data_IF_414597718968
#
_entry.id   IF_414597718968
#
_cell.length_a   1.000
_cell.length_b   1.000
_cell.length_c   1.000
_cell.angle_alpha   90.00
_cell.angle_beta   90.00
_cell.angle_gamma   90.00
#
_symmetry.space_group_name_H-M   'P 1'
#
loop_
_entity.id
_entity.type
_entity.pdbx_description
1 polymer ?
#
# COMPACT_ATOMS: atom_id res chain seq x y z
N UNK A 1 -2.64 -6.06 -19.96
CA UNK A 1 -1.82 -7.36 -19.58
C UNK A 1 -1.76 -8.17 -20.73
N UNK A 2 -2.50 -8.80 -21.86
CA UNK A 2 -2.38 -9.72 -22.77
C UNK A 2 -1.27 -9.69 -24.03
N UNK A 3 -1.52 -7.99 -24.07
CA UNK A 3 -0.30 -8.06 -25.48
C UNK A 3 1.02 -7.63 -25.32
N UNK A 4 2.15 -8.53 -25.68
CA UNK A 4 3.41 -8.82 -25.51
C UNK A 4 3.82 -7.56 -25.98
N UNK A 5 4.71 -6.92 -25.27
CA UNK A 5 5.37 -5.87 -25.66
C UNK A 5 4.51 -4.30 -25.00
N UNK A 6 3.48 -4.69 -24.51
CA UNK A 6 3.14 -3.78 -23.60
C UNK A 6 2.17 -4.22 -22.13
N UNK A 7 2.65 -4.84 -21.40
CA UNK A 7 2.54 -5.57 -20.58
C UNK A 7 3.51 -5.42 -19.15
N UNK A 8 3.88 -4.06 -19.27
CA UNK A 8 4.93 -3.54 -17.92
C UNK A 8 4.03 -2.20 -17.24
N UNK A 9 4.06 -2.54 -15.99
CA UNK A 9 3.69 -1.25 -14.80
C UNK A 9 5.23 -0.81 -14.68
N UNK A 10 5.19 0.54 -14.59
CA UNK A 10 6.51 1.33 -14.08
C UNK A 10 6.24 2.38 -12.77
N UNK A 11 6.64 1.69 -11.37
CA UNK A 11 6.20 2.35 -10.28
C UNK A 11 7.92 3.10 -9.65
N UNK A 12 7.57 4.30 -9.52
CA UNK A 12 8.54 5.17 -8.06
C UNK A 12 8.43 4.77 -7.65
N UNK A 13 9.53 4.23 -7.07
CA UNK A 13 9.56 4.22 -4.79
C UNK A 13 9.72 5.65 -4.58
N UNK A 14 8.87 5.73 -3.76
CA UNK A 14 9.46 6.91 -2.98
C UNK A 14 9.10 6.54 -1.50
N UNK A 15 8.15 5.96 -0.80
CA UNK A 15 8.05 5.03 0.39
C UNK A 15 7.57 3.96 0.23
N UNK A 16 7.62 2.72 1.14
CA UNK A 16 6.97 1.67 1.14
C UNK A 16 5.32 1.23 0.76
N UNK A 17 4.66 2.56 1.26
CA UNK A 17 3.18 2.72 1.22
C UNK A 17 2.77 3.18 -0.60
N UNK A 18 3.09 4.13 -0.35
CA UNK A 18 3.00 4.77 -2.05
C UNK A 18 3.40 3.36 -2.99
N UNK A 19 5.01 3.36 -2.81
CA UNK A 19 4.78 2.60 -3.38
C UNK A 19 4.30 0.74 -4.05
N UNK A 20 3.47 0.52 -2.51
CA UNK A 20 3.12 -0.73 -2.77
C UNK A 20 1.43 -0.18 -3.05
N UNK A 21 0.79 0.52 -3.18
CA UNK A 21 -0.02 1.35 -3.29
C UNK A 21 -0.27 1.55 -5.22
N UNK A 22 0.64 2.41 -5.27
CA UNK A 22 1.05 2.54 -6.84
C UNK A 22 1.16 0.85 -7.49
N UNK A 23 2.08 0.13 -6.97
CA UNK A 23 2.19 -1.16 -7.85
C UNK A 23 0.93 -1.53 -7.96
N UNK A 24 -0.10 -1.79 -6.90
CA UNK A 24 -1.51 -2.51 -7.05
C UNK A 24 -2.30 -1.67 -8.08
N UNK A 25 -2.14 -0.06 -8.27
CA UNK A 25 -2.55 0.60 -8.84
C UNK A 25 -2.30 0.77 -10.40
N UNK A 26 -0.64 0.08 -10.67
CA UNK A 26 -0.76 -0.05 -12.14
C UNK A 26 -1.37 -1.45 -12.67
N UNK A 27 -0.98 -2.22 -11.52
CA UNK A 27 -1.37 -3.75 -12.03
C UNK A 27 -2.67 -3.72 -12.13
N UNK A 28 -4.00 -2.65 -11.43
CA UNK A 28 -5.36 -2.32 -11.84
C UNK A 28 -5.29 -2.20 -13.29
N UNK A 29 -4.65 -0.91 -13.88
CA UNK A 29 -4.44 -0.50 -15.18
C UNK A 29 -4.66 -1.35 -15.73
N UNK A 30 -3.54 -2.61 -15.73
CA UNK A 30 -2.81 -3.50 -16.38
C UNK A 30 -4.18 -4.84 -16.74
N UNK A 31 -4.66 -4.99 -15.47
CA UNK A 31 -6.26 -5.73 -15.70
C UNK A 31 -7.47 -4.71 -16.21
N UNK A 32 -7.43 -3.99 -16.66
CA UNK A 32 -8.29 -3.11 -17.40
C UNK A 32 -9.39 -1.74 -16.49
N UNK A 33 -8.98 -1.62 -15.10
CA UNK A 33 -9.71 -0.40 -14.47
C UNK A 33 -9.48 0.66 -14.79
N UNK A 34 -9.83 1.83 -15.23
CA UNK A 34 -9.66 2.93 -15.46
C UNK A 34 -9.58 3.63 -14.00
N UNK A 35 -9.18 4.99 -13.73
CA UNK A 35 -9.53 5.57 -12.86
C UNK A 35 -10.72 6.18 -11.68
N UNK A 36 -10.99 5.81 -10.82
CA UNK A 36 -12.34 6.29 -10.25
C UNK A 36 -12.77 7.27 -10.29
N UNK A 37 -14.38 7.58 -11.24
CA UNK A 37 -14.26 9.03 -11.36
C UNK A 37 -14.12 9.22 -12.64
N UNK A 38 -13.66 8.92 -13.51
CA UNK A 38 -13.19 9.12 -14.91
C UNK A 38 -14.01 7.77 -15.81
N UNK A 39 -13.78 8.33 -17.03
CA UNK A 39 -14.30 6.84 -18.16
C UNK A 39 -14.32 5.56 -17.92
N UNK A 40 -15.39 4.94 -18.00
CA UNK A 40 -15.01 3.56 -17.68
C UNK A 40 -15.42 3.33 -16.29
N UNK A 41 -15.22 4.47 -15.33
CA UNK A 41 -15.34 4.15 -13.94
C UNK A 41 -16.36 5.35 -13.18
N UNK A 42 -17.19 6.10 -13.72
CA UNK A 42 -17.75 7.09 -13.17
C UNK A 42 -18.86 6.98 -12.79
N UNK A 43 -19.30 5.78 -12.13
CA UNK A 43 -20.09 5.39 -10.81
C UNK A 43 -19.14 5.20 -9.49
N UNK A 44 -18.04 5.36 -9.50
CA UNK A 44 -17.32 5.39 -8.41
C UNK A 44 -16.44 6.74 -8.08
N UNK A 45 -16.60 7.51 -7.15
CA UNK A 45 -16.05 8.03 -6.79
C UNK A 45 -14.49 8.67 -6.46
N UNK A 46 -13.72 9.36 -7.12
CA UNK A 46 -12.19 9.67 -6.67
C UNK A 46 -12.37 10.04 -5.53
N UNK A 47 -13.29 10.64 -4.72
CA UNK A 47 -12.89 11.09 -3.48
C UNK A 47 -13.48 9.92 -2.22
N UNK A 48 -13.32 8.46 -2.84
CA UNK A 48 -13.83 7.73 -1.87
C UNK A 48 -12.30 6.74 -1.87
N UNK A 49 -11.61 7.31 -2.49
CA UNK A 49 -9.78 7.21 -2.04
C UNK A 49 -9.83 5.31 -2.31
N UNK A 50 -10.45 4.45 -2.61
CA UNK A 50 -10.04 3.22 -3.73
C UNK A 50 -8.63 3.01 -4.54
N UNK A 51 -8.15 2.11 -4.03
CA UNK A 51 -6.36 1.93 -5.04
C UNK A 51 -6.71 2.55 -6.33
N UNK A 52 -7.57 2.64 -7.35
CA UNK A 52 -7.60 3.34 -8.52
C UNK A 52 -8.10 4.90 -8.42
N UNK A 53 -7.82 5.37 -7.28
CA UNK A 53 -8.11 6.97 -7.26
C UNK A 53 -7.65 7.78 -8.15
N UNK A 54 -7.06 8.59 -8.83
CA UNK A 54 -6.41 9.33 -9.19
C UNK A 54 -6.17 10.54 -7.97
N UNK A 55 -6.24 10.50 -6.95
CA UNK A 55 -6.13 11.34 -5.96
C UNK A 55 -4.84 10.74 -4.98
N UNK A 56 -4.34 11.92 -4.53
CA UNK A 56 -2.81 11.21 -3.48
C UNK A 56 -3.98 11.68 -1.99
N UNK A 57 -3.86 10.31 -1.39
CA UNK A 57 -4.44 10.33 -0.22
C UNK A 57 -4.02 11.32 0.99
N UNK A 58 -3.92 12.62 1.98
CA UNK A 58 -3.21 13.47 2.53
C UNK A 58 -2.73 12.66 3.88
N UNK A 59 -1.48 12.44 4.26
CA UNK A 59 -1.16 11.94 5.98
C UNK A 59 -1.11 12.82 6.69
N UNK A 60 -1.83 12.78 7.74
CA UNK A 60 -1.96 13.73 8.90
C UNK A 60 -3.22 12.82 9.59
N UNK A 61 -2.37 13.29 11.17
CA UNK A 61 -2.96 12.37 12.43
C UNK A 61 -4.71 13.16 12.39
N UNK A 62 -4.54 14.41 12.18
CA UNK A 62 -5.42 14.77 12.62
C UNK A 62 -7.20 14.49 10.90
N UNK A 63 -6.59 13.32 10.37
CA UNK A 63 -7.07 12.93 9.69
C UNK A 63 -7.50 11.98 9.15
N UNK A 64 -8.75 11.22 9.70
CA UNK A 64 -8.63 9.80 9.23
C UNK A 64 -8.56 9.28 7.73
N UNK A 65 -7.20 8.71 7.99
CA UNK A 65 -7.00 7.67 6.80
C UNK A 65 -8.11 7.54 5.98
N UNK A 66 -8.09 7.49 4.62
CA UNK A 66 -9.42 6.75 4.09
C UNK A 66 -9.51 5.61 3.87
N UNK A 67 -10.63 4.77 4.64
CA UNK A 67 -10.74 2.99 4.81
C UNK A 67 -10.61 2.24 3.49
N UNK A 68 -10.75 2.82 2.61
CA UNK A 68 -10.63 2.36 1.43
C UNK A 68 -9.39 2.27 0.40
N UNK A 69 -8.39 2.65 1.05
CA UNK A 69 -7.40 2.81 0.23
C UNK A 69 -6.48 1.42 0.30
N UNK A 70 -6.72 0.04 0.80
CA UNK A 70 -6.63 -0.99 0.95
C UNK A 70 -7.27 -1.90 -0.18
N UNK A 71 -8.54 -1.48 -0.71
CA UNK A 71 -9.50 -2.48 -1.77
C UNK A 71 -9.64 -1.60 -2.70
N UNK A 72 -10.22 -2.42 -3.81
CA UNK A 72 -10.41 -1.79 -5.34
C UNK A 72 -11.49 -1.51 -5.16
N UNK A 73 -12.26 -0.49 -6.08
CA UNK A 73 -13.89 -0.22 -6.17
C UNK A 73 -14.49 -0.88 -6.71
N UNK A 74 -15.88 -0.84 -6.48
CA UNK A 74 -16.73 -1.85 -7.39
C UNK A 74 -16.47 -1.67 -8.66
N UNK A 75 -15.97 -0.65 -9.48
CA UNK A 75 -15.84 -0.05 -10.82
C UNK A 75 -14.93 -1.19 -11.36
N UNK A 76 -13.22 -0.75 -10.91
CA UNK A 76 -12.50 -1.89 -10.76
C UNK A 76 -12.20 -3.56 -11.03
N UNK A 77 -13.50 -3.54 -9.66
CA UNK A 77 -13.33 -5.07 -9.69
C UNK A 77 -14.49 -5.57 -10.99
N UNK A 78 -15.69 -5.39 -11.43
CA UNK A 78 -16.20 -5.55 -12.75
C UNK A 78 -14.98 -5.14 -13.97
N UNK A 79 -14.28 -4.20 -13.80
CA UNK A 79 -13.52 -4.51 -15.39
C UNK A 79 -12.14 -5.34 -14.91
N UNK A 80 -11.59 -6.02 -13.89
CA UNK A 80 -11.17 -7.24 -13.75
C UNK A 80 -12.05 -8.39 -13.96
N UNK A 81 -12.94 -8.50 -13.29
CA UNK A 81 -13.69 -9.97 -14.05
C UNK A 81 -13.92 -9.87 -15.28
N UNK A 82 -14.48 -8.70 -16.09
CA UNK A 82 -14.18 -8.95 -17.96
C UNK A 82 -12.90 -9.16 -17.73
N UNK A 83 -11.60 -8.89 -17.66
CA UNK A 83 -10.61 -9.43 -18.35
C UNK A 83 -10.42 -10.76 -17.97
N UNK A 84 -10.70 -11.23 -16.91
CA UNK A 84 -10.32 -12.86 -16.68
C UNK A 84 -11.25 -13.74 -17.33
N UNK A 85 -12.87 -13.15 -17.64
CA UNK A 85 -13.47 -13.40 -18.76
C UNK A 85 -13.40 -13.93 -19.97
N UNK A 86 -12.48 -12.53 -20.27
CA UNK A 86 -12.83 -12.50 -21.56
C UNK A 86 -10.93 -12.64 -22.53
N UNK A 87 -9.98 -12.80 -21.65
CA UNK A 87 -8.45 -13.01 -21.80
C UNK A 87 -7.71 -14.34 -21.25
N UNK A 88 -7.48 -14.72 -21.87
CA UNK A 88 -6.68 -16.12 -22.28
C UNK A 88 -5.66 -16.40 -21.10
N UNK A 89 -4.95 -15.25 -21.67
CA UNK A 89 -3.47 -15.66 -20.83
C UNK A 89 -3.45 -15.23 -19.60
N UNK A 90 -4.43 -14.36 -18.95
CA UNK A 90 -4.11 -14.69 -17.54
C UNK A 90 -5.02 -15.86 -16.66
N UNK A 91 -5.58 -16.69 -17.88
CA UNK A 91 -6.16 -18.08 -17.26
C UNK A 91 -4.94 -18.83 -17.37
N UNK A 92 -4.22 -19.08 -17.86
CA UNK A 92 -3.07 -19.97 -17.97
C UNK A 92 -2.61 -20.89 -17.38
N UNK A 93 -3.34 -22.46 -17.15
CA UNK A 93 -3.05 -23.22 -16.36
C UNK A 93 -1.53 -24.00 -16.13
N UNK A 94 -0.92 -23.49 -15.14
CA UNK A 94 0.21 -24.06 -14.72
C UNK A 94 0.51 -23.07 -13.23
N UNK A 95 1.03 -23.79 -12.22
CA UNK A 95 0.78 -23.10 -10.95
C UNK A 95 2.76 -22.68 -11.27
N UNK A 96 2.47 -21.21 -11.91
CA UNK A 96 3.88 -20.58 -11.77
C UNK A 96 3.95 -19.61 -10.55
N UNK A 97 3.08 -20.51 -9.35
CA UNK A 97 3.05 -19.94 -8.16
C UNK A 97 3.61 -21.17 -7.46
N UNK A 98 4.81 -20.47 -6.99
CA UNK A 98 5.62 -21.30 -6.36
C UNK A 98 4.76 -20.90 -4.84
N UNK A 99 4.32 -21.45 -4.08
CA UNK A 99 3.80 -21.84 -3.11
C UNK A 99 4.84 -21.05 -1.96
N UNK A 100 6.09 -22.04 -2.16
CA UNK A 100 6.77 -22.68 -0.60
C UNK A 100 7.75 -20.81 -1.09
N UNK A 101 7.90 -20.59 -2.02
CA UNK A 101 8.72 -18.93 -2.29
C UNK A 101 7.93 -18.12 -1.71
N UNK A 102 6.53 -17.79 -2.14
CA UNK A 102 5.38 -16.87 -1.51
C UNK A 102 5.09 -17.53 -0.12
N UNK A 103 5.43 -17.95 0.65
CA UNK A 103 5.21 -18.59 2.15
C UNK A 103 6.12 -18.05 2.94
N UNK A 104 7.78 -18.32 2.20
CA UNK A 104 8.87 -17.71 3.33
C UNK A 104 8.90 -15.72 2.95
N UNK A 105 8.11 -15.42 2.10
CA UNK A 105 8.01 -13.95 2.24
C UNK A 105 6.64 -13.83 3.45
N UNK A 106 5.65 -14.39 3.38
CA UNK A 106 4.37 -13.90 4.14
C UNK A 106 4.14 -14.15 5.56
N UNK A 107 5.37 -14.81 6.08
CA UNK A 107 5.46 -15.49 7.79
C UNK A 107 5.15 -14.71 8.66
N UNK A 108 5.55 -13.41 8.38
CA UNK A 108 5.61 -11.88 9.62
C UNK A 108 5.10 -11.18 8.42
N UNK A 109 4.40 -9.74 9.03
CA UNK A 109 3.74 -8.88 8.59
C UNK A 109 5.37 -7.97 8.37
N UNK A 110 5.39 -7.05 7.66
CA UNK A 110 6.31 -6.03 7.13
C UNK A 110 6.64 -5.25 8.60
N UNK A 111 6.10 -4.87 9.33
CA UNK A 111 6.35 -4.04 10.76
C UNK A 111 6.54 -5.14 11.51
N UNK A 112 6.33 -6.48 11.74
CA UNK A 112 7.28 -7.18 12.70
C UNK A 112 8.75 -7.57 11.86
N UNK A 113 8.55 -7.39 10.99
CA UNK A 113 9.90 -7.80 10.21
C UNK A 113 11.36 -6.56 10.38
N UNK A 114 10.55 -5.22 10.29
CA UNK A 114 11.24 -4.20 10.12
C UNK A 114 10.75 -3.28 11.30
N UNK A 115 11.95 -3.12 12.02
CA UNK A 115 11.83 -1.89 13.38
C UNK A 115 11.32 -0.47 12.83
N UNK A 116 11.32 0.41 13.42
CA UNK A 116 10.95 1.75 13.05
C UNK A 116 11.88 2.98 12.29
N UNK A 117 12.73 2.19 13.30
CA UNK A 117 14.15 2.84 12.29
C UNK A 117 14.85 2.50 11.16
N UNK A 118 14.24 1.00 10.41
CA UNK A 118 14.40 0.50 9.69
C UNK A 118 13.16 0.97 8.43
N UNK A 119 12.48 1.42 9.11
CA UNK A 119 11.12 1.71 8.30
C UNK A 119 11.37 3.17 7.54
N UNK A 120 11.63 4.37 8.96
CA UNK A 120 12.49 5.43 8.49
C UNK A 120 13.79 5.83 7.61
N UNK A 121 15.03 4.36 7.62
CA UNK A 121 15.49 4.40 6.83
C UNK A 121 14.85 3.81 5.28
N UNK A 122 14.21 3.44 4.96
CA UNK A 122 13.48 3.40 3.52
C UNK A 122 13.00 4.33 3.25
N UNK A 123 12.52 4.80 3.72
CA UNK A 123 11.37 6.03 3.42
C UNK A 123 12.20 7.48 3.20
N UNK A 124 13.36 8.01 4.20
CA UNK A 124 14.10 8.75 3.83
C UNK A 124 15.56 8.54 3.21
N UNK A 125 15.50 7.53 3.05
CA UNK A 125 17.23 7.02 3.11
C UNK A 125 17.83 6.79 4.12
N UNK A 126 19.58 6.22 4.09
CA UNK A 126 20.73 6.48 5.21
C UNK A 126 20.44 7.18 5.57
N UNK A 127 20.62 7.21 7.80
CA UNK A 127 21.24 7.59 8.76
C UNK A 127 19.60 8.66 8.89
N UNK A 128 18.51 8.32 8.32
CA UNK A 128 16.97 8.52 9.34
C UNK A 128 16.88 7.67 10.39
N UNK A 129 15.97 8.30 11.35
CA UNK A 129 15.88 6.91 12.44
C UNK A 129 14.21 7.94 13.19
N UNK A 130 13.71 6.95 13.65
CA UNK A 130 12.37 7.17 14.44
C UNK A 130 12.61 8.37 15.46
N UNK A 131 11.65 9.22 15.20
CA UNK A 131 11.93 10.09 16.33
C UNK A 131 11.35 10.06 17.53
N UNK A 132 10.10 8.76 17.92
CA UNK A 132 10.16 9.10 19.33
C UNK A 132 8.43 9.69 19.71
N UNK A 133 8.37 10.67 18.76
CA UNK A 133 7.36 12.21 19.61
C UNK A 133 5.90 11.61 19.09
N UNK A 134 5.81 10.20 18.21
CA UNK A 134 4.34 10.30 17.94
C UNK A 134 3.89 9.32 19.00
N UNK A 135 2.17 9.55 19.46
CA UNK A 135 1.74 8.40 20.24
C UNK A 135 1.57 6.98 19.85
N UNK A 136 2.15 5.74 20.33
CA UNK A 136 2.06 4.43 20.42
C UNK A 136 1.02 3.72 19.43
N UNK A 137 -0.07 4.69 20.27
CA UNK A 137 -1.76 3.80 19.42
C UNK A 137 -1.79 4.83 17.97
N UNK A 138 -1.04 5.31 17.20
CA UNK A 138 -1.40 5.84 16.39
C UNK A 138 -0.10 4.67 15.08
N UNK A 139 -0.94 4.70 14.16
CA UNK A 139 -0.06 3.63 12.67
C UNK A 139 0.49 4.47 11.86
N UNK A 140 1.23 5.76 12.70
CA UNK A 140 2.19 6.59 11.90
C UNK A 140 3.19 7.12 12.58
N UNK A 141 4.32 7.08 12.19
CA UNK A 141 5.82 7.58 12.28
C UNK A 141 6.10 8.76 11.98
N UNK A 142 6.98 9.48 12.31
CA UNK A 142 8.05 10.68 12.25
C UNK A 142 9.19 9.84 12.15
N UNK A 143 10.31 10.35 11.35
CA UNK A 143 11.71 10.37 11.11
C UNK A 143 12.48 11.65 10.77
N UNK A 144 13.55 10.82 11.37
CA UNK A 144 14.82 12.41 11.53
C UNK A 144 14.98 12.67 10.09
N UNK A 145 15.08 13.75 9.65
CA UNK A 145 15.41 14.40 8.38
C UNK A 145 17.20 13.48 8.45
N UNK A 146 17.99 12.91 7.20
CA UNK A 146 19.21 12.36 7.30
C UNK A 146 20.35 13.07 7.68
N UNK A 147 20.60 14.37 6.81
CA UNK A 147 21.19 15.58 7.02
C UNK A 147 21.54 16.21 8.54
N UNK A 148 20.19 16.69 8.68
CA UNK A 148 20.03 17.40 10.05
C UNK A 148 19.91 16.74 11.43
N UNK A 149 19.54 15.49 11.38
CA UNK A 149 19.24 14.38 12.59
C UNK A 149 17.80 15.25 13.10
N UNK A 150 17.47 16.48 12.93
CA UNK A 150 16.34 16.60 13.82
C UNK A 150 14.78 16.12 12.32
N UNK A 151 14.00 15.60 13.45
CA UNK A 151 12.62 15.16 13.07
C UNK A 151 12.16 16.26 11.90
N UNK A 152 11.63 15.97 10.72
CA UNK A 152 10.61 15.87 9.94
C UNK A 152 9.21 16.59 10.45
N UNK A 153 8.88 17.59 10.46
CA UNK A 153 7.27 17.99 10.94
C UNK A 153 6.38 17.52 9.28
N UNK A 154 6.49 15.49 8.96
CA UNK A 154 6.01 15.12 7.55
C UNK A 154 5.93 13.83 9.07
N UNK A 155 4.45 13.43 8.40
CA UNK A 155 3.68 11.78 8.50
C UNK A 155 3.99 10.62 7.68
N UNK A 156 4.77 9.83 8.37
CA UNK A 156 4.53 8.30 7.54
C UNK A 156 3.69 7.66 8.13
N UNK A 157 3.44 6.96 7.28
CA UNK A 157 2.28 5.34 7.64
C UNK A 157 3.04 4.27 8.31
N UNK A 158 2.89 4.23 9.69
CA UNK A 158 3.52 2.81 9.88
C UNK A 158 3.14 1.51 9.00
N UNK A 159 4.09 0.89 9.14
CA UNK A 159 4.43 -0.53 8.32
C UNK A 159 2.88 -1.85 8.99
N UNK A 160 2.31 -2.39 7.68
CA UNK A 160 1.22 -3.50 8.94
C UNK A 160 1.99 -4.27 9.22
N UNK A 161 1.37 -4.73 10.58
CA UNK A 161 1.46 -5.28 11.55
C UNK A 161 3.12 -4.39 12.51
N UNK A 162 3.17 -3.34 12.57
CA UNK A 162 3.99 -2.58 13.66
C UNK A 162 3.74 -2.39 14.95
N UNK A 163 4.07 -2.44 15.62
CA UNK A 163 3.48 -2.51 17.15
C UNK A 163 3.03 -1.26 17.49
N UNK A 164 1.82 -0.98 18.04
CA UNK A 164 1.00 0.38 18.11
C UNK A 164 0.35 0.07 19.80
N UNK A 165 1.05 -0.99 20.70
CA UNK A 165 0.17 -1.06 21.85
C UNK A 165 0.48 -2.40 22.35
N UNK A 166 0.37 -2.46 23.74
CA UNK A 166 0.35 -3.86 24.19
C UNK A 166 -0.55 -4.64 23.66
N UNK A 167 0.08 -5.64 22.81
CA UNK A 167 -1.35 -7.17 22.05
C UNK A 167 -1.55 -6.28 21.09
N UNK A 168 -1.28 -4.78 20.89
CA UNK A 168 -1.83 -4.71 19.37
C UNK A 168 -0.97 -4.29 18.21
N UNK A 169 -1.56 -3.97 17.10
CA UNK A 169 -0.67 -3.96 16.04
C UNK A 169 -1.32 -2.79 14.85
N UNK A 170 -0.35 -2.25 14.00
CA UNK A 170 -1.22 -1.59 12.75
C UNK A 170 -2.07 -2.42 11.77
N UNK A 171 -3.17 -2.52 11.17
CA UNK A 171 -3.86 -3.04 9.84
C UNK A 171 -4.65 -1.93 9.48
N UNK A 172 -4.50 -1.65 8.20
CA UNK A 172 -5.08 -0.81 7.24
C UNK A 172 -5.21 0.27 7.71
N UNK A 173 -3.85 1.35 8.47
CA UNK A 173 -4.04 2.67 9.74
C UNK A 173 -4.46 2.68 10.87
N UNK A 174 -4.66 1.37 11.69
CA UNK A 174 -5.82 1.13 12.28
C UNK A 174 -4.94 0.22 13.21
N UNK A 175 -5.04 0.90 14.45
CA UNK A 175 -4.10 0.01 16.06
C UNK A 175 -5.19 -1.04 16.49
N UNK A 176 -4.89 -2.03 16.24
CA UNK A 176 -6.48 -3.29 16.69
C UNK A 176 -5.61 -4.56 17.15
N UNK A 177 -6.45 -5.07 17.75
CA UNK A 177 -5.29 -6.11 19.08
C UNK A 177 -5.32 -7.28 18.04
N UNK A 178 -3.81 -8.06 18.25
CA UNK A 178 -3.69 -9.07 17.42
C UNK A 178 -4.62 -9.96 17.73
N UNK A 179 -5.00 -10.46 16.41
CA UNK A 179 -5.92 -11.80 16.51
C UNK A 179 -4.76 -12.78 16.78
N UNK A 180 -5.36 -13.89 17.56
CA UNK A 180 -4.71 -15.13 18.02
C UNK A 180 -5.11 -16.06 17.33
#
# INVERSE_FOLDING_TARGET
VCNVGKRISIVRATDYLFTSLGAAHELGHSLGASHDGEDGARACSANDYYIMTPKEPGIHPSIPYPTNLWTFSRCSIEAFKRVLRTKDCVKKPGNLYNADEYTKFIQQEPGEAYSLNHQCHVILGPGSTYCGVVPLNMCYIMCTDPRTGRCRDRFYMAARGTECGRNMWCIQARCVRKAK
#
